data_IF_674316676736
#
_entry.id   IF_674316676736
#
_cell.length_a   1.000
_cell.length_b   1.000
_cell.length_c   1.000
_cell.angle_alpha   90.00
_cell.angle_beta   90.00
_cell.angle_gamma   90.00
#
_symmetry.space_group_name_H-M   'P 1'
#
loop_
_entity.id
_entity.type
_entity.pdbx_description
1 polymer ?
#
# COMPACT_ATOMS: atom_id res chain seq x y z
N UNK A 1 -13.75 6.41 12.76
CA UNK A 1 -14.01 7.59 12.31
C UNK A 1 -12.12 8.51 12.08
N UNK A 2 -11.92 9.29 11.30
CA UNK A 2 -10.29 8.72 10.73
C UNK A 2 -10.00 10.58 11.92
N UNK A 3 -8.86 10.44 12.50
CA UNK A 3 -8.74 12.01 13.82
C UNK A 3 -7.11 12.08 13.05
N UNK A 4 -7.82 13.13 12.11
CA UNK A 4 -6.79 14.26 11.84
C UNK A 4 -6.19 15.11 12.81
N UNK A 5 -6.07 15.12 13.84
CA UNK A 5 -5.09 15.66 14.45
C UNK A 5 -3.72 14.91 14.96
N UNK A 6 -4.19 13.83 15.06
CA UNK A 6 -3.26 13.08 15.10
C UNK A 6 -1.92 13.27 14.26
N UNK A 7 -0.54 13.05 14.95
CA UNK A 7 0.95 13.36 13.76
C UNK A 7 0.75 11.95 13.26
N UNK A 8 1.54 12.48 11.77
CA UNK A 8 2.00 11.04 10.92
C UNK A 8 2.41 9.95 11.83
N UNK A 9 2.98 10.35 12.66
CA UNK A 9 3.76 8.83 13.29
C UNK A 9 3.13 8.03 14.08
N UNK A 10 2.34 8.89 14.95
CA UNK A 10 1.17 8.18 16.08
C UNK A 10 0.19 7.44 15.61
N UNK A 11 -0.02 8.06 14.37
CA UNK A 11 -0.75 7.14 13.53
C UNK A 11 -0.68 5.89 13.41
N UNK A 12 1.07 6.00 12.62
CA UNK A 12 1.48 4.84 12.36
C UNK A 12 1.86 3.63 13.00
N UNK A 13 1.81 4.03 14.30
CA UNK A 13 2.48 3.57 15.38
C UNK A 13 0.90 2.60 16.02
N UNK A 14 -0.30 2.55 15.32
CA UNK A 14 -1.11 2.41 16.08
C UNK A 14 -1.44 0.77 15.17
N UNK A 15 -2.05 -0.20 16.37
CA UNK A 15 -1.92 -1.64 15.43
C UNK A 15 -0.27 -1.98 15.02
N UNK A 16 0.88 -1.36 15.45
CA UNK A 16 2.01 -1.71 14.37
C UNK A 16 3.02 -2.23 15.53
N UNK A 17 3.28 -3.18 14.90
CA UNK A 17 4.70 -3.71 15.69
C UNK A 17 6.07 -3.14 15.45
N UNK A 18 6.10 -2.35 14.09
CA UNK A 18 7.26 -1.93 13.62
C UNK A 18 7.89 -0.97 14.26
N UNK A 19 9.14 -0.76 14.95
CA UNK A 19 9.74 0.20 15.42
C UNK A 19 10.01 1.87 14.39
N UNK A 20 10.10 2.82 15.42
CA UNK A 20 10.01 3.90 14.52
C UNK A 20 10.72 4.03 13.08
N UNK A 21 12.01 3.16 13.18
CA UNK A 21 13.59 3.40 12.64
C UNK A 21 12.61 2.80 11.26
N UNK A 22 12.04 1.72 11.23
CA UNK A 22 11.13 0.68 10.32
C UNK A 22 10.27 1.97 9.36
N UNK A 23 9.29 2.46 10.50
CA UNK A 23 8.38 3.54 9.46
C UNK A 23 8.83 3.99 9.17
N UNK A 24 9.34 5.19 9.47
CA UNK A 24 10.27 6.38 8.50
C UNK A 24 11.10 5.66 7.72
N UNK A 25 11.98 4.23 7.82
CA UNK A 25 12.42 3.90 6.33
C UNK A 25 11.55 3.30 5.28
N UNK A 26 9.91 3.25 5.86
CA UNK A 26 9.16 2.42 4.51
C UNK A 26 8.15 3.91 4.11
N UNK A 27 8.21 5.05 4.51
CA UNK A 27 7.39 6.28 4.83
C UNK A 27 8.27 7.05 3.74
N UNK A 28 9.73 7.38 3.84
CA UNK A 28 10.58 7.82 2.87
C UNK A 28 10.83 7.07 1.34
N UNK A 29 10.43 5.89 1.43
CA UNK A 29 10.78 4.93 0.79
C UNK A 29 9.00 5.29 -0.17
N UNK A 30 8.22 5.93 0.39
CA UNK A 30 7.01 6.57 -0.01
C UNK A 30 7.27 7.99 -0.29
N UNK A 31 8.04 8.81 -0.34
CA UNK A 31 8.34 10.07 -0.14
C UNK A 31 7.68 10.61 0.84
N UNK A 32 7.64 10.33 1.90
CA UNK A 32 6.66 10.68 3.00
C UNK A 32 8.42 11.01 3.67
N UNK A 33 9.08 12.54 4.21
CA UNK A 33 10.10 12.30 4.78
C UNK A 33 10.44 12.49 5.87
N UNK A 34 11.77 12.92 6.62
CA UNK A 34 11.57 13.25 8.07
C UNK A 34 10.90 14.32 8.49
N UNK A 35 11.06 14.80 7.50
CA UNK A 35 9.61 16.95 8.25
C UNK A 35 8.52 16.16 7.80
N UNK A 36 8.01 15.46 7.65
CA UNK A 36 6.41 15.05 7.23
C UNK A 36 5.95 14.24 8.46
N UNK A 37 6.69 13.38 9.19
CA UNK A 37 6.63 12.41 10.17
C UNK A 37 6.20 13.15 11.59
N UNK A 38 6.52 14.54 11.82
CA UNK A 38 5.42 15.23 12.82
C UNK A 38 4.47 15.63 12.55
N UNK A 39 3.68 15.94 11.27
CA UNK A 39 2.87 16.81 10.64
C UNK A 39 1.38 16.54 11.32
N UNK A 40 0.56 16.98 11.63
CA UNK A 40 -1.10 16.33 11.54
C UNK A 40 -1.30 16.01 10.18
N UNK A 41 -1.85 15.40 10.43
CA UNK A 41 -2.70 14.36 9.45
C UNK A 41 -3.27 15.60 8.48
N UNK A 42 -4.04 16.46 9.38
CA UNK A 42 -4.96 17.53 8.81
C UNK A 42 -4.13 18.46 7.46
N UNK A 43 -2.61 18.69 7.60
CA UNK A 43 -1.28 19.06 7.28
C UNK A 43 -1.35 18.16 5.91
N UNK A 44 -1.54 17.33 5.45
CA UNK A 44 -1.19 16.42 4.71
C UNK A 44 -2.04 16.57 3.36
N UNK A 45 -1.48 16.34 2.02
CA UNK A 45 -2.49 16.51 1.07
C UNK A 45 -2.91 15.05 0.25
N UNK A 46 -3.85 15.21 -0.02
CA UNK A 46 -4.71 14.16 -0.25
C UNK A 46 -3.85 12.97 -0.81
N UNK A 47 -2.68 13.32 -1.63
CA UNK A 47 -2.21 12.35 -2.22
C UNK A 47 -0.84 11.61 -1.27
N UNK A 48 -0.25 12.57 -0.21
CA UNK A 48 0.49 11.97 1.09
C UNK A 48 -0.78 11.07 1.98
N UNK A 49 -2.05 11.66 2.11
CA UNK A 49 -2.92 10.34 3.13
C UNK A 49 -3.10 8.93 2.34
N UNK A 50 -2.84 9.02 0.85
CA UNK A 50 -3.27 7.68 0.07
C UNK A 50 -2.38 6.67 0.36
N UNK A 51 -0.51 7.31 0.01
CA UNK A 51 0.70 6.65 0.87
C UNK A 51 0.54 6.49 2.23
N UNK A 52 0.12 6.97 2.91
CA UNK A 52 -0.04 6.98 4.53
C UNK A 52 -0.53 5.80 4.61
N UNK A 53 -1.77 5.51 4.37
CA UNK A 53 -2.69 4.48 4.67
C UNK A 53 -2.19 3.51 3.68
N UNK A 54 -1.90 3.17 2.46
CA UNK A 54 -1.39 1.71 1.87
C UNK A 54 -0.53 1.35 2.89
N UNK A 55 0.67 2.64 3.47
CA UNK A 55 1.65 1.78 3.70
C UNK A 55 1.17 1.06 5.40
N UNK A 56 0.54 1.88 5.97
CA UNK A 56 -0.34 1.62 7.41
C UNK A 56 -0.68 0.11 7.09
N UNK A 57 -1.46 0.19 6.18
CA UNK A 57 -2.13 -1.51 5.59
C UNK A 57 -0.93 -2.74 5.33
N UNK A 58 -0.23 -1.77 4.58
CA UNK A 58 1.02 -2.94 4.39
C UNK A 58 1.57 -3.65 5.49
N UNK A 59 1.97 -2.72 6.51
CA UNK A 59 2.74 -2.94 7.83
C UNK A 59 1.80 -3.42 8.79
N UNK A 60 0.58 -3.55 8.24
CA UNK A 60 -0.40 -4.42 9.28
C UNK A 60 -0.21 -5.77 9.36
N UNK A 61 -1.02 -6.75 10.22
CA UNK A 61 -1.25 -8.12 10.14
C UNK A 61 -2.35 -8.44 10.23
N UNK A 62 -2.84 -8.27 8.66
CA UNK A 62 -4.03 -8.62 8.31
C UNK A 62 -4.29 -10.26 7.24
N UNK A 63 -4.76 -10.74 7.37
CA UNK A 63 -5.23 -12.14 6.55
C UNK A 63 -4.78 -11.92 5.27
N UNK A 64 -6.24 -10.87 4.64
CA UNK A 64 -6.55 -10.44 3.51
C UNK A 64 -6.81 -9.22 3.81
N UNK A 65 -6.06 -9.07 2.40
CA UNK A 65 -6.05 -7.09 2.20
C UNK A 65 -7.18 -7.20 0.97
N UNK A 66 -7.92 -5.85 0.57
CA UNK A 66 -8.61 -5.82 -0.70
C UNK A 66 -8.09 -4.27 -0.73
N UNK A 67 -7.71 -4.54 -2.10
CA UNK A 67 -7.51 -2.90 -3.10
C UNK A 67 -7.31 -2.90 -4.10
N UNK A 68 -8.35 -1.62 -4.13
CA UNK A 68 -8.79 -1.03 -5.85
C UNK A 68 -7.93 -0.50 -5.93
N UNK A 69 -7.19 -0.70 -7.21
CA UNK A 69 -6.26 0.71 -8.27
C UNK A 69 -5.52 1.04 -7.09
N UNK A 70 -4.50 0.38 -6.37
CA UNK A 70 -3.59 0.71 -5.48
C UNK A 70 -2.20 1.43 -5.79
N UNK A 71 -2.50 1.44 -6.66
CA UNK A 71 -0.95 2.47 -7.94
C UNK A 71 -1.33 3.79 -8.31
N UNK A 72 -2.72 4.20 -8.74
CA UNK A 72 -2.98 5.28 -8.75
C UNK A 72 -2.98 6.14 -8.37
N UNK A 73 -2.38 7.33 -9.08
CA UNK A 73 -1.90 8.13 -8.33
C UNK A 73 -0.44 8.71 -7.80
N UNK A 74 0.47 7.62 -7.85
CA UNK A 74 1.53 7.00 -7.15
C UNK A 74 2.58 7.55 -8.26
N UNK A 75 3.58 8.69 -7.96
CA UNK A 75 5.03 8.50 -8.91
C UNK A 75 5.86 6.90 -8.91
N UNK A 76 6.84 7.12 -10.08
CA UNK A 76 7.44 5.82 -10.18
C UNK A 76 8.37 4.86 -8.32
N UNK A 77 8.83 5.86 -8.30
CA UNK A 77 9.53 5.32 -6.97
C UNK A 77 8.47 5.05 -5.69
N UNK A 78 7.32 5.95 -6.00
CA UNK A 78 6.34 5.26 -4.71
C UNK A 78 5.27 3.98 -5.11
N UNK A 79 5.58 3.69 -6.17
CA UNK A 79 4.82 2.40 -7.36
C UNK A 79 6.15 1.59 -6.79
N UNK A 80 7.24 1.82 -6.82
CA UNK A 80 8.46 0.57 -6.85
C UNK A 80 8.08 0.16 -5.19
N UNK A 81 8.37 1.16 -4.05
CA UNK A 81 7.92 0.72 -3.22
C UNK A 81 6.86 -0.06 -2.58
N UNK A 82 5.46 0.53 -3.01
CA UNK A 82 4.68 -0.41 -3.27
C UNK A 82 4.42 -1.82 -3.52
N UNK A 83 5.23 -2.12 -4.95
CA UNK A 83 5.41 -3.20 -5.39
C UNK A 83 5.82 -4.55 -4.46
N UNK A 84 7.26 -3.49 -3.63
CA UNK A 84 8.05 -4.53 -2.66
C UNK A 84 7.38 -4.48 -1.83
N UNK A 85 6.69 -3.71 -0.97
CA UNK A 85 6.07 -4.36 0.19
C UNK A 85 4.53 -5.10 -0.03
N UNK A 86 3.95 -4.99 -1.26
CA UNK A 86 2.86 -6.29 -1.88
C UNK A 86 3.54 -7.58 -1.74
N UNK A 87 4.98 -7.68 -2.62
CA UNK A 87 5.44 -8.66 -2.27
C UNK A 87 6.31 -9.02 -1.07
N UNK A 88 6.37 -8.56 -0.31
CA UNK A 88 6.97 -9.20 0.87
C UNK A 88 5.44 -9.14 1.96
N UNK A 89 4.75 -9.02 1.60
CA UNK A 89 3.33 -9.03 2.73
C UNK A 89 2.98 -10.62 2.84
N UNK A 90 2.72 -11.39 4.22
CA UNK A 90 2.29 -12.15 4.70
C UNK A 90 1.40 -13.20 4.35
N UNK A 91 0.13 -11.88 4.34
CA UNK A 91 -1.06 -12.58 4.39
C UNK A 91 -1.47 -12.34 2.62
N UNK A 92 -2.77 -12.52 2.20
CA UNK A 92 -3.45 -12.76 0.78
C UNK A 92 -3.62 -11.47 0.33
N UNK A 93 -3.01 -10.85 -0.24
CA UNK A 93 -3.90 -9.33 -1.08
C UNK A 93 -4.72 -10.15 -2.37
N UNK A 94 -5.50 -8.96 -2.65
CA UNK A 94 -6.40 -9.39 -3.31
C UNK A 94 -6.47 -7.89 -4.05
N UNK A 95 -5.86 -7.37 -5.40
CA UNK A 95 -6.46 -6.19 -5.81
C UNK A 95 -7.17 -6.20 -7.22
N UNK A 96 -7.41 -5.14 -7.34
CA UNK A 96 -7.99 -4.90 -9.20
C UNK A 96 -7.20 -3.51 -9.45
N UNK A 97 -6.36 -3.79 -10.32
CA UNK A 97 -5.58 -2.47 -11.39
C UNK A 97 -5.28 -2.79 -12.87
N UNK A 98 -5.96 -1.53 -13.29
CA UNK A 98 -5.48 -1.60 -14.41
C UNK A 98 -4.32 -1.46 -15.43
N UNK A 99 -3.23 -1.34 -14.32
CA UNK A 99 -1.96 -0.81 -14.41
C UNK A 99 -1.45 -2.26 -14.65
N UNK A 100 -1.24 -2.57 -16.17
CA UNK A 100 -0.62 -4.11 -16.55
C UNK A 100 0.79 -4.42 -16.08
N UNK A 101 1.38 -3.35 -16.07
CA UNK A 101 2.88 -3.57 -15.01
C UNK A 101 2.67 -3.74 -13.85
N UNK A 102 2.13 -3.38 -13.05
CA UNK A 102 1.99 -3.53 -11.52
C UNK A 102 1.58 -4.91 -11.30
N UNK A 103 0.02 -5.35 -11.87
CA UNK A 103 -0.48 -6.89 -11.71
C UNK A 103 0.50 -7.89 -12.60
N UNK A 104 1.33 -7.18 -13.57
CA UNK A 104 2.45 -8.66 -14.07
C UNK A 104 3.44 -8.65 -13.16
N UNK A 105 3.94 -7.59 -12.35
CA UNK A 105 5.12 -8.14 -11.42
C UNK A 105 4.93 -8.62 -10.03
N UNK A 106 3.62 -8.20 -9.71
CA UNK A 106 2.90 -8.53 -8.07
C UNK A 106 2.65 -9.84 -8.36
N UNK A 107 1.24 -10.02 -8.98
CA UNK A 107 0.29 -11.31 -9.34
C UNK A 107 0.70 -12.81 -9.25
N UNK A 108 0.62 -13.50 -8.26
CA UNK A 108 0.21 -15.08 -8.42
C UNK A 108 -0.23 -15.04 -9.49
N UNK A 109 -1.39 -15.01 -9.42
CA UNK A 109 -3.01 -15.28 -10.01
C UNK A 109 -3.46 -14.31 -10.43
N UNK A 110 -3.94 -14.43 -12.07
CA UNK A 110 -4.54 -13.40 -12.47
C UNK A 110 -6.13 -14.02 -12.81
N UNK A 111 -6.99 -12.96 -12.46
CA UNK A 111 -8.66 -13.75 -12.97
C UNK A 111 -8.56 -12.10 -13.92
N UNK A 112 -9.46 -12.80 -14.85
CA UNK A 112 -10.14 -11.34 -15.87
C UNK A 112 -11.75 -11.97 -15.77
N UNK A 113 -12.66 -10.28 -15.72
CA UNK A 113 -13.65 -10.29 -15.78
C UNK A 113 -14.19 -10.16 -16.83
N UNK A 114 -14.45 -10.75 -17.55
CA UNK A 114 -15.18 -10.60 -18.97
C UNK A 114 -16.57 -11.58 -19.12
N UNK A 115 -17.78 -10.89 -19.74
CA UNK A 115 -18.84 -11.19 -20.39
C UNK A 115 -19.87 -11.95 -19.02
N UNK A 116 -19.83 -11.40 -17.84
CA UNK A 116 -20.06 -11.75 -16.14
C UNK A 116 -19.56 -12.67 -15.74
N UNK A 117 -18.52 -13.42 -16.67
CA UNK A 117 -17.44 -14.62 -15.82
C UNK A 117 -16.15 -14.25 -15.21
N UNK A 118 -15.89 -14.85 -14.38
CA UNK A 118 -14.17 -14.54 -13.95
C UNK A 118 -13.63 -16.00 -14.34
N UNK A 119 -12.64 -15.70 -15.30
CA UNK A 119 -11.94 -16.17 -15.88
C UNK A 119 -10.38 -16.28 -15.42
N UNK A 120 -9.51 -17.39 -14.71
CA UNK A 120 -8.11 -17.02 -14.29
C UNK A 120 -7.17 -17.38 -15.89
N UNK A 121 -6.41 -16.49 -15.57
CA UNK A 121 -5.92 -16.29 -17.11
C UNK A 121 -3.88 -16.70 -16.95
N UNK A 122 -3.84 -16.04 -15.58
CA UNK A 122 -2.49 -16.74 -15.40
C UNK A 122 -2.43 -17.54 -13.74
N UNK A 123 -1.17 -17.97 -13.62
CA UNK A 123 -0.54 -18.91 -12.40
C UNK A 123 0.89 -18.29 -12.48
N UNK A 124 1.07 -17.94 -11.31
CA UNK A 124 2.44 -18.20 -11.23
C UNK A 124 3.15 -19.54 -10.83
N UNK A 125 4.40 -20.51 -11.66
CA UNK A 125 4.38 -21.11 -10.67
C UNK A 125 5.81 -21.02 -9.31
N UNK A 126 5.69 -21.80 -8.39
CA UNK A 126 5.95 -22.06 -7.14
C UNK A 126 7.72 -22.09 -7.49
#
# INVERSE_FOLDING_TARGET
>A
KFNTHKSVLSFMQEECEYTVAEIRAVLASMGIGANDIQKNLSDLSGGEIIKLLLSKMLLGKYNILLMDEPGNYLDLKSIAALETMMKSYAGTIIFVSHDKQLVDNIADIIYEIKDHKIIKTFERDC
#
